data_IF_876053243938
#
_entry.id   IF_876053243938
#
_cell.length_a   1.000
_cell.length_b   1.000
_cell.length_c   1.000
_cell.angle_alpha   90.00
_cell.angle_beta   90.00
_cell.angle_gamma   90.00
#
_symmetry.space_group_name_H-M   'P 1'
#
loop_
_entity.id
_entity.type
_entity.pdbx_description
1 polymer ?
#
# COMPACT_ATOMS: atom_id res chain seq x y z
N UNK A 1 -21.30 7.62 -3.99
CA UNK A 1 -19.92 8.39 -3.07
C UNK A 1 -18.98 7.56 -3.53
N UNK A 2 -18.01 8.54 -4.15
CA UNK A 2 -16.48 8.10 -4.86
C UNK A 2 -15.82 7.33 -3.58
N UNK A 3 -15.25 6.44 -3.58
CA UNK A 3 -14.59 5.43 -2.99
C UNK A 3 -12.97 5.44 -3.25
N UNK A 4 -12.37 6.10 -2.01
CA UNK A 4 -11.04 5.86 -2.56
C UNK A 4 -10.30 4.64 -2.59
N UNK A 5 -9.68 4.05 -3.21
CA UNK A 5 -8.65 2.98 -3.22
C UNK A 5 -7.36 3.26 -3.01
N UNK A 6 -6.88 2.71 -1.46
CA UNK A 6 -5.83 2.64 -1.05
C UNK A 6 -4.77 0.95 -1.43
N UNK A 7 -3.62 1.33 -2.04
CA UNK A 7 -3.00 -0.16 -1.43
C UNK A 7 -2.13 -0.35 -1.09
N UNK A 8 -1.36 -1.55 -0.23
CA UNK A 8 -0.80 -1.27 0.82
C UNK A 8 0.60 -2.48 0.64
N UNK A 9 1.58 -2.04 -0.10
CA UNK A 9 3.05 -2.60 -0.15
C UNK A 9 3.27 -3.37 0.88
N UNK A 10 3.23 -4.85 0.81
CA UNK A 10 3.68 -5.41 1.92
C UNK A 10 3.57 -6.99 1.84
N UNK A 11 3.92 -7.93 2.28
CA UNK A 11 3.51 -8.80 2.45
C UNK A 11 2.66 -9.77 3.64
N UNK A 12 1.30 -9.40 3.12
CA UNK A 12 0.10 -9.60 4.34
C UNK A 12 0.22 -10.62 5.16
N UNK A 13 0.00 -10.92 6.51
CA UNK A 13 0.58 -12.25 7.42
C UNK A 13 -0.46 -11.62 8.48
N UNK A 14 -1.70 -12.04 8.68
CA UNK A 14 -2.71 -12.07 9.56
C UNK A 14 -2.06 -11.80 11.14
N UNK A 15 -0.80 -12.61 11.03
CA UNK A 15 -0.33 -12.92 12.48
C UNK A 15 0.11 -11.72 12.37
N UNK A 16 0.82 -10.70 12.01
CA UNK A 16 1.40 -9.86 12.61
C UNK A 16 0.64 -8.78 13.22
N UNK A 17 0.95 -8.28 14.24
CA UNK A 17 0.19 -7.21 14.96
C UNK A 17 0.08 -6.10 13.96
N UNK A 18 0.94 -5.46 13.53
CA UNK A 18 1.36 -4.42 12.86
C UNK A 18 0.13 -4.23 11.61
N UNK A 19 0.21 -5.41 10.76
CA UNK A 19 -0.53 -5.20 9.84
C UNK A 19 -2.13 -4.93 10.05
N UNK A 20 -2.73 -5.89 10.92
CA UNK A 20 -4.22 -5.60 11.56
C UNK A 20 -4.04 -3.86 11.62
N UNK A 21 -2.90 -3.57 12.53
CA UNK A 21 -2.92 -2.13 13.37
C UNK A 21 -2.88 -1.22 12.27
N UNK A 22 -2.32 -1.69 10.66
CA UNK A 22 -2.30 -0.47 9.89
C UNK A 22 -3.99 -0.42 9.08
N UNK A 23 -4.57 -1.93 8.91
CA UNK A 23 -5.75 -1.74 8.57
C UNK A 23 -7.07 -0.89 9.47
N UNK A 24 -6.51 -1.18 11.03
CA UNK A 24 -7.46 -0.49 12.00
C UNK A 24 -7.09 1.00 12.05
N UNK A 25 -5.63 1.53 11.48
CA UNK A 25 -5.67 3.30 11.24
C UNK A 25 -6.22 3.65 10.10
N UNK A 26 -6.23 2.87 9.27
CA UNK A 26 -6.66 3.61 8.14
C UNK A 26 -8.03 3.67 8.09
N UNK A 27 -8.75 2.32 8.78
CA UNK A 27 -10.35 2.18 8.72
C UNK A 27 -11.11 3.41 9.65
N UNK A 28 -10.68 4.17 10.69
CA UNK A 28 -10.01 5.50 11.52
C UNK A 28 -9.86 6.05 10.86
N UNK A 29 -9.09 6.35 9.79
CA UNK A 29 -8.98 7.56 9.20
C UNK A 29 -10.51 8.44 7.91
N UNK A 30 -10.90 6.91 7.54
CA UNK A 30 -12.15 6.52 6.37
C UNK A 30 -13.30 7.24 7.58
N UNK A 31 -13.44 6.90 8.35
CA UNK A 31 -14.58 6.91 9.20
C UNK A 31 -14.37 8.56 10.01
N UNK A 32 -13.27 8.82 10.27
CA UNK A 32 -13.16 10.01 10.52
C UNK A 32 -13.36 11.28 9.64
N UNK A 33 -13.08 10.81 8.39
CA UNK A 33 -13.50 11.75 6.85
C UNK A 33 -14.96 11.35 6.54
N UNK A 34 -16.19 10.76 6.94
CA UNK A 34 -17.19 9.78 6.31
C UNK A 34 -16.60 9.61 5.00
N UNK A 35 -15.53 8.94 4.58
CA UNK A 35 -14.99 8.51 3.17
C UNK A 35 -15.64 6.81 3.10
N UNK A 36 -15.84 6.27 1.80
CA UNK A 36 -15.69 4.95 1.29
C UNK A 36 -14.14 5.04 1.07
N UNK A 37 -14.15 3.55 1.66
CA UNK A 37 -12.51 2.75 1.25
C UNK A 37 -12.45 2.03 0.79
N UNK A 38 -11.41 1.22 -0.25
CA UNK A 38 -11.28 -0.26 -0.27
C UNK A 38 -9.74 0.42 -0.06
N UNK A 39 -9.04 -0.65 0.58
CA UNK A 39 -7.71 -1.27 1.09
C UNK A 39 -7.42 -2.79 0.24
N UNK A 40 -6.21 -2.61 -0.04
CA UNK A 40 -5.59 -3.45 -1.16
C UNK A 40 -4.16 -4.06 -0.77
N UNK A 41 -3.81 -5.43 -0.20
CA UNK A 41 -2.56 -5.31 0.30
C UNK A 41 -1.95 -6.09 -1.42
N UNK A 42 -0.74 -6.03 -1.68
CA UNK A 42 -0.06 -5.66 -2.67
C UNK A 42 1.38 -6.79 -2.22
N UNK A 43 1.76 -7.89 -2.72
CA UNK A 43 2.97 -8.98 -2.56
C UNK A 43 3.69 -8.05 -3.17
N UNK A 44 4.73 -7.63 -2.38
CA UNK A 44 6.08 -7.15 -3.33
C UNK A 44 6.98 -7.55 -4.46
N UNK A 45 6.50 -8.92 -4.36
CA UNK A 45 7.03 -9.95 -5.58
C UNK A 45 5.97 -9.50 -7.02
N UNK A 46 5.25 -9.06 -6.79
CA UNK A 46 4.14 -8.60 -7.81
C UNK A 46 5.09 -7.23 -8.13
N UNK A 47 5.55 -6.42 -7.73
CA UNK A 47 5.89 -5.02 -7.54
C UNK A 47 7.11 -4.66 -8.34
N UNK A 48 8.17 -6.14 -8.73
CA UNK A 48 9.42 -6.28 -9.16
C UNK A 48 9.08 -5.82 -10.89
N UNK A 49 9.80 -4.72 -11.34
CA UNK A 49 9.98 -3.97 -12.74
C UNK A 49 9.64 -3.05 -12.60
N UNK A 50 9.11 -2.39 -13.99
CA UNK A 50 8.17 -1.42 -14.66
C UNK A 50 6.52 -1.99 -14.60
N UNK A 51 6.95 -2.77 -15.36
CA UNK A 51 5.82 -3.68 -15.64
C UNK A 51 4.66 -3.75 -14.38
N UNK A 52 5.22 -4.69 -13.21
CA UNK A 52 4.72 -4.96 -12.03
C UNK A 52 4.83 -3.49 -11.36
N UNK A 53 5.04 -2.16 -11.23
CA UNK A 53 4.65 -1.18 -11.18
C UNK A 53 3.26 -0.75 -11.65
N UNK A 54 3.07 -1.01 -12.65
CA UNK A 54 2.23 0.33 -13.55
C UNK A 54 0.69 0.21 -13.16
N UNK A 55 0.29 -0.76 -12.52
CA UNK A 55 -1.20 -1.18 -12.11
C UNK A 55 -1.18 -0.11 -10.13
N UNK A 56 0.23 0.50 -10.07
CA UNK A 56 -0.23 1.45 -8.61
C UNK A 56 -0.88 2.74 -9.13
N UNK A 57 -1.18 2.50 -10.50
CA UNK A 57 -1.96 4.19 -10.88
C UNK A 57 -3.27 4.04 -10.71
N UNK A 58 -4.01 2.78 -10.19
CA UNK A 58 -5.22 2.68 -9.80
C UNK A 58 -5.30 2.72 -8.60
N UNK A 59 -4.53 3.20 -7.93
CA UNK A 59 -4.99 3.52 -6.30
C UNK A 59 -4.43 4.72 -6.16
N UNK A 60 -5.34 5.77 -5.37
CA UNK A 60 -5.45 7.25 -5.04
C UNK A 60 -4.75 7.52 -4.20
N UNK A 61 -4.04 6.50 -3.09
CA UNK A 61 -2.71 6.44 -2.26
C UNK A 61 -2.19 5.40 -1.96
N UNK A 62 -0.90 5.08 -1.98
CA UNK A 62 -0.24 4.08 -1.34
C UNK A 62 0.62 3.79 0.17
N UNK A 63 0.45 2.89 0.89
CA UNK A 63 1.35 2.56 2.15
C UNK A 63 1.87 1.68 1.67
N UNK A 64 3.42 1.52 1.92
CA UNK A 64 4.12 1.02 2.65
C UNK A 64 4.21 0.57 4.25
N UNK A 65 3.82 -0.92 4.13
CA UNK A 65 3.45 -1.51 5.71
C UNK A 65 5.20 -1.84 6.26
N UNK A 66 5.25 -1.76 7.47
CA UNK A 66 6.54 -2.42 8.33
C UNK A 66 6.27 -3.76 8.26
N UNK A 67 7.10 -4.19 8.38
CA UNK A 67 7.89 -5.94 8.09
C UNK A 67 9.06 -5.94 7.27
N UNK A 68 9.63 -4.95 6.98
CA UNK A 68 11.14 -5.74 6.20
C UNK A 68 12.23 -6.83 7.04
N UNK A 69 12.40 -8.46 6.51
CA UNK A 69 12.35 -8.38 5.08
C UNK A 69 10.88 -8.81 4.64
N UNK A 70 10.80 -8.08 3.62
CA UNK A 70 9.75 -8.77 3.02
C UNK A 70 10.09 -9.76 1.65
N UNK A 71 9.39 -10.23 1.08
CA UNK A 71 9.77 -11.41 0.28
C UNK A 71 10.24 -11.45 -1.01
N UNK A 72 10.06 -9.70 -1.29
CA UNK A 72 10.72 -9.09 -2.38
C UNK A 72 11.33 -7.28 -1.96
N UNK A 73 12.65 -7.43 -1.28
CA UNK A 73 13.15 -5.89 -1.13
C UNK A 73 12.70 -5.10 -2.72
N UNK A 74 13.26 -6.07 -3.34
CA UNK A 74 13.29 -4.93 -5.03
C UNK A 74 11.97 -4.44 -5.22
N UNK A 75 11.27 -5.43 -5.39
CA UNK A 75 9.71 -5.34 -5.63
C UNK A 75 9.13 -4.31 -4.87
N UNK A 76 9.54 -3.72 -3.40
CA UNK A 76 8.99 -2.99 -2.63
C UNK A 76 9.63 -1.37 -2.86
N UNK A 77 10.98 -1.76 -2.90
CA UNK A 77 11.68 -0.48 -3.37
C UNK A 77 11.15 0.19 -5.06
N UNK A 78 11.07 -0.68 -6.13
CA UNK A 78 10.23 -0.64 -7.04
C UNK A 78 8.90 0.56 -7.34
N UNK A 79 7.96 -0.39 -6.17
CA UNK A 79 6.70 0.29 -5.59
C UNK A 79 6.99 2.20 -4.72
N UNK A 80 7.87 1.72 -4.29
CA UNK A 80 8.11 3.12 -3.71
C UNK A 80 8.66 4.23 -5.09
N UNK A 81 9.92 3.77 -5.56
CA UNK A 81 10.14 4.87 -6.57
C UNK A 81 9.23 5.00 -7.50
N UNK A 82 8.01 4.06 -8.05
CA UNK A 82 6.61 4.17 -8.65
C UNK A 82 6.40 5.48 -8.57
N UNK A 83 5.99 5.62 -6.93
CA UNK A 83 5.21 6.34 -6.15
C UNK A 83 6.10 8.01 -6.51
N UNK A 84 7.11 7.90 -5.79
CA UNK A 84 7.81 9.06 -5.95
C UNK A 84 8.10 9.98 -7.37
N UNK A 85 8.09 8.95 -8.41
CA UNK A 85 8.21 9.07 -9.64
C UNK A 85 7.15 9.98 -10.36
N UNK A 86 5.83 9.49 -10.21
CA UNK A 86 4.10 9.77 -10.36
C UNK A 86 3.70 10.90 -9.43
N UNK A 87 4.32 11.04 -8.49
CA UNK A 87 3.66 12.12 -7.66
C UNK A 87 2.71 11.64 -6.55
N UNK A 88 2.67 10.33 -6.74
CA UNK A 88 1.83 9.62 -5.99
C UNK A 88 1.54 9.63 -4.67
N UNK A 89 0.38 9.83 -3.87
CA UNK A 89 0.40 9.99 -2.81
C UNK A 89 0.59 8.97 -1.97
N UNK A 90 1.83 8.60 -1.01
CA UNK A 90 3.20 7.89 -0.58
C UNK A 90 3.20 7.94 1.09
N UNK A 91 3.00 6.88 1.90
CA UNK A 91 3.19 6.68 3.35
C UNK A 91 4.46 5.63 3.48
N UNK A 92 5.03 6.27 4.28
CA UNK A 92 5.93 4.43 4.39
C UNK A 92 6.03 4.68 6.22
N UNK A 93 6.40 3.63 6.95
CA UNK A 93 6.44 3.90 8.35
C UNK A 93 7.89 2.59 8.68
#
# INVERSE_FOLDING_TARGET
MNRINIGIIGDYAPNLPSHRDTEAALAHAADAHGVGMALQWLPTAHLEGTVGTEFLSGYDGILCAPGSPYKSDTGALDGIAYCRRNNRPFLGT
#
